data_IF_212509762470
#
_entry.id   IF_212509762470
#
_cell.length_a   1.000
_cell.length_b   1.000
_cell.length_c   1.000
_cell.angle_alpha   90.00
_cell.angle_beta   90.00
_cell.angle_gamma   90.00
#
_symmetry.space_group_name_H-M   'P 1'
#
loop_
_entity.id
_entity.type
_entity.pdbx_description
1 polymer ?
#
# COMPACT_ATOMS: atom_id res chain seq x y z
N UNK A 1 5.07 16.05 -4.18
CA UNK A 1 4.16 15.93 -3.05
C UNK A 1 4.82 14.86 -2.25
N UNK A 2 4.80 15.68 -0.94
CA UNK A 2 5.48 14.93 0.16
C UNK A 2 4.41 13.35 0.40
N UNK A 3 4.58 11.98 -0.26
CA UNK A 3 4.50 11.13 0.33
C UNK A 3 4.72 10.92 1.93
N UNK A 4 3.27 11.15 3.02
CA UNK A 4 3.66 11.01 4.20
C UNK A 4 3.89 9.44 4.04
N UNK A 5 4.98 8.93 5.00
CA UNK A 5 5.49 7.80 5.38
C UNK A 5 4.49 7.14 6.42
N UNK A 6 4.28 6.06 6.11
CA UNK A 6 3.39 5.34 6.59
C UNK A 6 3.91 5.16 8.14
N UNK A 7 3.80 4.93 9.19
CA UNK A 7 4.49 4.89 10.32
C UNK A 7 3.66 3.78 11.57
N UNK A 8 4.26 3.03 12.32
CA UNK A 8 4.11 2.34 13.60
C UNK A 8 4.34 3.15 14.60
N UNK A 9 3.85 3.33 15.82
CA UNK A 9 4.41 3.63 17.10
C UNK A 9 4.05 3.00 18.02
N UNK A 10 4.85 2.17 18.49
CA UNK A 10 4.45 1.00 19.78
C UNK A 10 4.99 1.63 21.22
N UNK A 11 3.97 1.53 21.40
CA UNK A 11 3.68 2.19 23.21
C UNK A 11 3.52 1.05 24.35
N UNK A 12 3.76 1.40 25.37
CA UNK A 12 4.43 0.60 26.81
C UNK A 12 2.64 0.45 27.56
N UNK A 13 1.55 1.12 26.88
CA UNK A 13 0.23 1.46 28.09
C UNK A 13 -0.74 0.44 27.15
N UNK A 14 -1.51 0.08 27.81
CA UNK A 14 -2.71 -0.78 27.68
C UNK A 14 -3.94 0.76 27.67
N UNK A 15 -4.48 0.58 26.93
CA UNK A 15 -5.52 1.65 26.59
C UNK A 15 -6.40 1.16 27.65
N UNK A 16 -6.79 2.16 28.86
CA UNK A 16 -7.53 1.94 30.13
C UNK A 16 -8.77 3.70 29.44
N UNK A 17 -9.83 3.63 29.34
CA UNK A 17 -10.94 4.24 28.30
C UNK A 17 -10.23 5.49 28.88
N UNK A 18 -9.80 5.95 29.76
CA UNK A 18 -9.17 7.29 30.78
C UNK A 18 -7.40 7.22 29.34
N UNK A 19 -6.81 6.53 29.61
CA UNK A 19 -5.65 7.12 28.98
C UNK A 19 -6.01 7.00 27.33
N UNK A 20 -6.44 6.49 26.74
CA UNK A 20 -7.57 6.14 25.57
C UNK A 20 -7.74 7.98 25.36
N UNK A 21 -8.69 8.51 25.76
CA UNK A 21 -8.80 9.47 26.19
C UNK A 21 -7.47 10.93 26.38
N UNK A 22 -6.19 10.21 27.12
CA UNK A 22 -4.81 11.07 27.11
C UNK A 22 -4.19 11.17 25.74
N UNK A 23 -4.49 9.74 25.45
CA UNK A 23 -3.60 9.99 24.01
C UNK A 23 -4.19 10.79 22.57
N UNK A 24 -5.37 10.62 22.83
CA UNK A 24 -6.67 10.98 22.18
C UNK A 24 -7.30 12.67 21.71
N UNK A 25 -6.16 12.98 23.30
CA UNK A 25 -6.31 14.27 23.59
C UNK A 25 -5.32 15.00 22.31
N UNK A 26 -4.18 14.56 21.70
CA UNK A 26 -3.49 14.80 20.32
C UNK A 26 -3.40 13.63 19.36
N UNK A 27 -4.53 13.46 19.41
CA UNK A 27 -4.58 12.27 18.23
C UNK A 27 -5.95 12.56 17.48
N UNK A 28 -5.78 13.27 16.26
CA UNK A 28 -6.58 13.18 15.32
C UNK A 28 -7.30 11.60 15.02
N UNK A 29 -8.54 11.20 15.48
CA UNK A 29 -9.12 9.90 15.59
C UNK A 29 -9.34 9.18 13.33
N UNK A 30 -9.32 10.43 12.64
CA UNK A 30 -8.94 10.59 11.34
C UNK A 30 -7.94 9.59 11.01
N UNK A 31 -6.86 10.12 11.72
CA UNK A 31 -5.34 9.73 11.53
C UNK A 31 -4.44 8.18 12.08
N UNK A 32 -5.44 7.62 13.08
CA UNK A 32 -4.36 7.15 14.10
C UNK A 32 -5.38 5.91 14.31
N UNK A 33 -5.30 4.49 14.16
CA UNK A 33 -5.56 3.19 14.50
C UNK A 33 -5.02 2.70 15.46
N UNK A 34 -5.68 2.16 16.52
CA UNK A 34 -5.08 2.01 18.03
C UNK A 34 -6.08 0.34 17.37
N UNK A 35 -4.23 -0.71 17.86
CA UNK A 35 -4.41 -1.99 18.11
C UNK A 35 -3.86 -2.09 19.35
N UNK A 36 -4.99 -2.16 20.19
CA UNK A 36 -5.18 -2.52 21.90
C UNK A 36 -5.89 -3.86 22.37
N UNK A 37 -4.53 -5.01 22.78
CA UNK A 37 -4.61 -6.12 22.89
C UNK A 37 -6.03 -6.69 23.74
N UNK A 38 -6.44 -5.79 25.04
CA UNK A 38 -7.65 -5.65 25.59
C UNK A 38 -8.70 -5.78 24.69
N UNK A 39 -8.58 -4.80 24.03
CA UNK A 39 -9.74 -4.34 23.31
C UNK A 39 -10.47 -5.39 22.12
N UNK A 40 -9.02 -5.86 21.32
CA UNK A 40 -9.07 -6.79 20.51
C UNK A 40 -9.97 -8.04 21.05
N UNK A 41 -9.15 -8.57 22.85
CA UNK A 41 -9.83 -9.70 23.29
C UNK A 41 -10.84 -9.86 23.54
N UNK A 42 -11.50 -8.58 23.72
CA UNK A 42 -13.13 -8.43 23.79
C UNK A 42 -13.96 -9.26 22.37
N UNK A 43 -13.80 -8.32 21.49
CA UNK A 43 -14.52 -8.69 20.08
C UNK A 43 -13.86 -9.93 19.24
N UNK A 44 -12.49 -10.45 19.37
CA UNK A 44 -12.09 -11.40 18.95
C UNK A 44 -11.08 -12.04 19.65
N UNK A 45 -11.22 -13.33 19.82
CA UNK A 45 -10.46 -14.08 20.48
C UNK A 45 -8.89 -14.05 19.86
N UNK A 46 -8.43 -12.72 20.15
CA UNK A 46 -6.76 -12.72 19.29
C UNK A 46 -5.58 -14.23 19.58
N UNK A 47 -5.41 -14.66 21.00
CA UNK A 47 -5.08 -15.03 21.32
C UNK A 47 -4.90 -16.66 20.77
N UNK A 48 -6.11 -17.42 19.73
CA UNK A 48 -5.63 -18.57 19.22
C UNK A 48 -5.48 -17.85 17.46
N UNK A 49 -4.63 -16.83 16.85
CA UNK A 49 -4.24 -16.69 16.03
C UNK A 49 -3.41 -17.55 15.36
N UNK A 50 -2.45 -18.42 16.04
CA UNK A 50 -2.11 -19.13 15.33
C UNK A 50 -2.86 -20.71 15.16
N UNK A 51 -3.94 -21.22 15.47
CA UNK A 51 -4.86 -22.57 15.67
C UNK A 51 -5.62 -22.05 14.79
N UNK A 52 -6.57 -20.80 15.02
CA UNK A 52 -7.78 -20.39 13.99
C UNK A 52 -7.28 -18.94 13.04
N UNK A 53 -7.54 -19.39 11.92
CA UNK A 53 -7.19 -18.35 10.88
C UNK A 53 -8.53 -17.46 10.20
N UNK A 54 -9.49 -18.17 10.97
CA UNK A 54 -10.97 -16.55 10.96
C UNK A 54 -10.00 -15.80 11.59
N UNK A 55 -9.73 -15.99 12.73
CA UNK A 55 -9.48 -15.14 13.92
C UNK A 55 -8.12 -13.90 12.99
N UNK A 56 -7.40 -14.68 12.76
CA UNK A 56 -6.23 -13.84 11.86
C UNK A 56 -6.47 -13.26 10.44
N UNK A 57 -7.43 -13.56 9.50
CA UNK A 57 -7.93 -12.55 8.79
C UNK A 57 -8.45 -11.61 9.12
N UNK A 58 -10.16 -11.76 10.29
CA UNK A 58 -10.12 -10.85 10.62
C UNK A 58 -10.00 -9.82 11.34
N UNK A 59 -8.62 -9.75 12.01
CA UNK A 59 -7.46 -8.85 12.52
C UNK A 59 -6.85 -8.20 11.08
N UNK A 60 -6.39 -9.27 10.35
CA UNK A 60 -5.94 -8.38 9.42
C UNK A 60 -6.51 -7.65 8.19
N UNK A 61 -7.37 -8.21 7.83
CA UNK A 61 -8.71 -7.54 7.03
C UNK A 61 -9.05 -6.00 7.85
N UNK A 62 -8.87 -6.41 8.60
CA UNK A 62 -9.21 -4.45 9.61
C UNK A 62 -8.05 -3.51 9.89
N UNK A 63 -6.80 -4.38 9.77
CA UNK A 63 -5.66 -3.40 9.86
C UNK A 63 -4.98 -3.19 8.18
N UNK A 64 -5.57 -3.84 7.45
CA UNK A 64 -5.30 -3.89 5.81
C UNK A 64 -6.44 -2.29 5.10
N UNK A 65 -7.49 -2.39 6.00
CA UNK A 65 -8.11 -1.40 5.21
C UNK A 65 -8.10 -0.05 6.02
N UNK A 66 -7.44 0.00 7.47
CA UNK A 66 -7.01 1.07 8.26
C UNK A 66 -5.46 1.60 7.90
N UNK A 67 -5.09 0.67 7.96
CA UNK A 67 -3.64 1.11 7.65
C UNK A 67 -2.90 1.10 6.03
N UNK A 68 -3.18 0.22 5.68
CA UNK A 68 -2.84 0.21 4.12
C UNK A 68 -3.63 0.79 2.94
N UNK A 69 -4.85 1.26 2.93
CA UNK A 69 -5.57 1.61 2.61
C UNK A 69 -5.92 3.07 2.89
N UNK A 70 -6.56 3.60 4.12
CA UNK A 70 -6.67 4.41 4.83
C UNK A 70 -5.21 5.55 5.29
N UNK A 71 -4.12 4.56 4.93
CA UNK A 71 -2.66 5.55 5.55
C UNK A 71 -3.14 5.82 6.64
N UNK A 72 -4.07 5.12 7.93
CA UNK A 72 -3.58 5.75 9.23
C UNK A 72 -2.37 5.42 9.67
N UNK A 73 -1.44 6.09 10.45
CA UNK A 73 -0.71 5.76 11.79
C UNK A 73 -1.05 4.48 12.44
N UNK A 74 -0.57 3.25 12.63
CA UNK A 74 -0.99 2.59 13.64
C UNK A 74 -0.43 2.68 15.08
N UNK A 75 -0.91 2.69 16.15
CA UNK A 75 -0.33 2.48 17.47
C UNK A 75 -0.35 0.68 17.65
N UNK A 76 0.58 0.36 18.06
CA UNK A 76 0.40 -1.12 18.85
C UNK A 76 1.08 -1.23 20.06
N UNK A 77 -0.13 -1.63 20.79
CA UNK A 77 0.61 -2.15 22.48
C UNK A 77 2.35 -2.72 22.09
N UNK A 78 3.25 -2.71 23.03
CA UNK A 78 4.37 -3.30 22.95
C UNK A 78 4.58 -3.31 24.76
N UNK A 79 4.79 -5.11 25.04
CA UNK A 79 4.96 -5.49 26.92
C UNK A 79 6.60 -5.46 26.73
N UNK A 80 6.90 -4.40 26.48
CA UNK A 80 8.36 -3.98 27.50
C UNK A 80 9.02 -2.86 27.28
N UNK A 81 9.24 -2.97 28.44
CA UNK A 81 10.11 -1.41 29.08
C UNK A 81 11.88 -0.88 28.38
N UNK A 82 11.62 -2.42 27.83
CA UNK A 82 13.26 -2.31 26.93
C UNK A 82 13.41 -2.62 25.62
N UNK A 83 13.02 -1.62 24.92
CA UNK A 83 12.72 -1.46 23.29
C UNK A 83 13.65 -2.15 22.82
N UNK A 84 14.69 -2.46 23.71
CA UNK A 84 15.76 -3.19 22.42
C UNK A 84 16.08 -4.83 22.72
N UNK A 85 14.26 -5.42 22.70
CA UNK A 85 14.55 -6.95 22.62
C UNK A 85 14.75 -7.93 20.97
N UNK A 86 15.29 -8.59 20.91
CA UNK A 86 14.62 -9.38 19.47
C UNK A 86 13.60 -9.09 18.63
N UNK A 87 12.75 -8.96 19.15
CA UNK A 87 11.49 -8.73 18.81
C UNK A 87 11.29 -6.80 17.93
N UNK A 88 11.63 -6.59 18.81
CA UNK A 88 11.89 -5.10 18.20
C UNK A 88 13.04 -4.85 16.89
N UNK A 89 13.92 -5.96 17.08
CA UNK A 89 15.05 -5.84 16.00
C UNK A 89 14.35 -6.38 14.45
N UNK A 90 13.77 -7.05 14.32
CA UNK A 90 12.69 -7.92 13.54
C UNK A 90 11.59 -6.33 12.89
N UNK A 91 11.07 -6.16 13.94
CA UNK A 91 10.06 -5.49 13.74
C UNK A 91 10.64 -4.20 12.77
N UNK A 92 11.84 -3.82 13.34
CA UNK A 92 12.44 -2.40 12.72
C UNK A 92 13.26 -2.72 11.55
N UNK A 93 13.35 -4.08 11.07
CA UNK A 93 14.04 -4.47 9.68
C UNK A 93 12.66 -4.63 8.81
N UNK A 94 11.50 -5.63 9.21
CA UNK A 94 10.42 -5.08 8.76
C UNK A 94 10.30 -3.90 7.94
N UNK A 95 9.72 -3.01 9.06
CA UNK A 95 9.49 -1.73 8.38
C UNK A 95 10.50 -0.73 7.48
N UNK A 96 11.86 -0.95 7.78
CA UNK A 96 12.97 -0.76 7.16
C UNK A 96 12.90 -0.98 5.99
N UNK A 97 12.74 -2.19 5.56
CA UNK A 97 12.48 -2.84 4.36
C UNK A 97 11.83 -2.22 3.12
N UNK A 98 10.46 -1.91 4.10
CA UNK A 98 9.00 -1.69 3.77
C UNK A 98 8.66 0.19 3.66
N UNK A 99 10.00 0.80 3.75
CA UNK A 99 9.76 2.11 4.46
C UNK A 99 8.56 2.77 4.92
N UNK A 100 8.26 2.35 5.95
CA UNK A 100 7.64 2.40 7.11
C UNK A 100 8.28 2.86 8.06
N UNK A 101 7.88 4.28 9.39
CA UNK A 101 9.01 4.88 9.71
C UNK A 101 7.67 3.96 11.19
N UNK A 102 9.13 3.27 12.44
CA UNK A 102 8.43 3.28 13.64
C UNK A 102 9.67 3.72 14.36
N UNK A 103 8.26 4.38 15.59
CA UNK A 103 8.61 4.86 16.86
C UNK A 103 8.23 3.97 17.64
N UNK A 104 9.14 5.05 18.79
CA UNK A 104 8.49 4.36 20.41
C UNK A 104 8.06 5.49 21.00
N UNK A 105 6.35 4.97 21.58
CA UNK A 105 6.29 6.26 22.25
C UNK A 105 6.76 6.71 23.82
N UNK A 106 6.42 8.09 23.92
CA UNK A 106 7.22 8.02 25.82
C UNK A 106 6.32 7.28 26.73
N UNK A 107 7.18 6.86 27.08
CA UNK A 107 6.79 5.86 28.41
C UNK A 107 6.34 6.98 29.40
N UNK A 108 4.98 6.91 30.04
CA UNK A 108 5.16 7.72 31.30
C UNK A 108 5.50 6.46 32.73
N UNK A 109 6.75 6.82 33.10
CA UNK A 109 7.12 5.95 34.19
C UNK A 109 6.67 5.50 35.54
N UNK A 110 5.28 6.11 35.47
CA UNK A 110 4.26 5.69 36.81
C UNK A 110 2.99 4.58 36.56
N UNK A 111 3.57 3.88 36.08
CA UNK A 111 2.65 2.77 35.68
C UNK A 111 1.92 1.90 36.79
N UNK A 112 0.99 2.06 37.43
CA UNK A 112 0.55 0.92 38.46
C UNK A 112 0.24 -0.79 37.61
N UNK A 113 0.89 -1.55 38.63
CA UNK A 113 1.19 -2.92 37.99
C UNK A 113 -0.01 -2.91 37.36
N UNK A 114 -1.49 -2.47 37.36
CA UNK A 114 -2.67 -3.41 37.29
C UNK A 114 -2.46 -2.94 35.37
N UNK A 115 -2.17 -2.06 35.12
CA UNK A 115 -2.06 -1.75 33.43
C UNK A 115 -1.16 -2.89 32.72
N UNK A 116 -0.51 -3.87 33.17
CA UNK A 116 0.46 -4.47 32.27
C UNK A 116 -0.33 -5.89 31.52
N UNK A 117 -0.12 -6.12 30.56
CA UNK A 117 -0.45 -7.37 30.23
C UNK A 117 0.40 -8.70 30.94
N UNK A 118 -0.56 -10.02 31.52
CA UNK A 118 0.04 -11.07 32.12
C UNK A 118 1.02 -11.72 31.23
N UNK A 119 2.09 -12.19 31.96
CA UNK A 119 3.61 -12.51 31.40
C UNK A 119 2.87 -13.45 29.88
N UNK A 120 2.52 -14.84 30.57
CA UNK A 120 1.84 -15.49 29.79
C UNK A 120 1.18 -15.00 28.29
N UNK A 121 0.74 -14.03 28.56
CA UNK A 121 -0.33 -13.17 27.23
C UNK A 121 0.98 -12.36 26.56
N UNK A 122 2.13 -12.00 26.93
CA UNK A 122 3.39 -11.03 26.63
C UNK A 122 4.12 -11.64 25.45
N UNK A 123 4.04 -12.66 25.41
CA UNK A 123 5.13 -13.50 24.42
C UNK A 123 4.34 -13.79 22.83
N UNK A 124 2.92 -14.13 23.39
CA UNK A 124 1.85 -14.38 22.43
C UNK A 124 2.22 -13.59 21.61
N UNK A 125 1.63 -12.03 22.15
CA UNK A 125 1.03 -11.10 21.93
C UNK A 125 2.25 -10.62 20.80
N UNK A 126 3.56 -10.42 21.31
CA UNK A 126 4.98 -10.01 20.60
C UNK A 126 5.12 -11.15 19.40
N UNK A 127 4.70 -12.08 19.33
CA UNK A 127 4.82 -13.12 18.26
C UNK A 127 3.43 -12.89 17.07
N UNK A 128 2.12 -12.16 17.41
CA UNK A 128 1.25 -11.81 17.06
C UNK A 128 1.57 -10.67 16.11
N UNK A 129 1.90 -9.70 16.79
CA UNK A 129 2.21 -8.51 16.30
C UNK A 129 3.38 -8.51 15.52
N UNK A 130 4.59 -9.79 15.46
CA UNK A 130 5.64 -9.31 14.38
C UNK A 130 5.01 -9.91 13.18
N UNK A 131 4.03 -11.26 13.34
CA UNK A 131 3.31 -12.07 12.21
C UNK A 131 2.56 -11.06 11.49
N UNK A 132 1.41 -9.88 12.20
CA UNK A 132 0.59 -9.42 11.30
C UNK A 132 1.38 -7.86 10.47
N UNK A 133 2.70 -7.56 11.60
CA UNK A 133 3.17 -6.34 10.71
C UNK A 133 3.59 -6.78 9.71
N UNK A 134 4.88 -7.97 9.78
CA UNK A 134 5.16 -8.62 8.67
C UNK A 134 4.80 -8.36 7.18
N UNK A 135 3.36 -9.39 7.56
CA UNK A 135 2.20 -9.43 6.84
C UNK A 135 2.01 -7.79 5.99
N UNK A 136 1.34 -7.11 6.94
CA UNK A 136 1.19 -5.35 6.41
C UNK A 136 2.68 -4.70 5.56
N UNK A 137 3.79 -5.17 5.69
CA UNK A 137 4.73 -4.62 5.56
C UNK A 137 5.20 -5.10 4.10
N UNK A 138 5.06 -6.36 3.61
CA UNK A 138 4.35 -6.90 2.40
C UNK A 138 3.63 -6.49 1.44
N UNK A 139 2.33 -6.17 2.09
CA UNK A 139 1.67 -5.48 1.32
C UNK A 139 1.87 -3.98 1.17
N UNK A 140 2.51 -3.38 1.82
CA UNK A 140 2.93 -1.99 2.07
C UNK A 140 3.77 -1.96 0.36
N UNK A 141 4.65 -2.91 0.85
CA UNK A 141 5.84 -3.27 -0.27
C UNK A 141 5.25 -3.70 -1.50
N UNK A 142 4.43 -4.13 -1.63
CA UNK A 142 3.27 -4.77 -3.29
C UNK A 142 2.48 -3.09 -3.55
N UNK A 143 1.70 -2.30 -2.94
CA UNK A 143 0.92 -1.21 -2.74
C UNK A 143 1.80 -0.15 -3.42
N UNK A 144 3.01 0.09 -2.60
CA UNK A 144 3.90 1.36 -2.42
C UNK A 144 5.12 0.52 -4.25
N UNK A 145 5.05 -0.15 -4.19
CA UNK A 145 6.32 -0.71 -5.46
C UNK A 145 5.02 -0.51 -6.69
N UNK A 146 3.93 -0.45 -7.19
CA UNK A 146 3.28 -0.40 -8.07
C UNK A 146 2.69 0.98 -8.06
N UNK A 147 3.18 1.94 -9.03
CA UNK A 147 2.39 3.24 -9.53
C UNK A 147 1.41 2.97 -10.97
N UNK A 148 0.12 3.70 -10.46
CA UNK A 148 0.15 3.68 -12.05
C UNK A 148 0.12 5.09 -12.79
N UNK A 149 0.80 4.59 -14.24
CA UNK A 149 1.20 5.67 -14.39
C UNK A 149 0.72 6.16 -15.77
N UNK A 150 -0.68 5.90 -16.22
CA UNK A 150 -1.44 6.30 -17.62
C UNK A 150 -2.38 5.26 -18.26
N UNK A 151 -3.44 5.24 -18.52
CA UNK A 151 -4.44 4.34 -19.27
C UNK A 151 -4.13 4.68 -20.70
N UNK A 152 -4.54 4.11 -21.37
CA UNK A 152 -4.83 4.04 -22.61
C UNK A 152 -6.36 3.81 -22.78
N UNK A 153 -7.86 4.27 -23.36
CA UNK A 153 -9.38 3.98 -23.49
C UNK A 153 -9.71 4.24 -24.71
N UNK A 154 -10.42 3.19 -25.06
CA UNK A 154 -11.26 3.74 -26.52
C UNK A 154 -12.84 2.37 -26.35
N UNK A 155 -13.58 3.24 -27.02
CA UNK A 155 -14.85 2.43 -26.84
C UNK A 155 -15.12 1.23 -26.18
N UNK A 156 -14.56 0.09 -26.23
CA UNK A 156 -14.25 -1.43 -26.90
C UNK A 156 -13.72 -1.92 -25.66
N UNK A 157 -12.39 -0.97 -25.27
CA UNK A 157 -10.93 -1.58 -24.41
C UNK A 157 -10.26 -0.75 -23.79
N UNK A 158 -9.86 -1.03 -22.66
CA UNK A 158 -9.01 -0.04 -21.96
C UNK A 158 -7.54 -0.99 -22.03
N UNK A 159 -6.26 -0.13 -21.73
CA UNK A 159 -5.24 -0.50 -21.14
C UNK A 159 -4.49 0.51 -19.93
N UNK A 160 -4.42 -0.12 -19.38
CA UNK A 160 -3.76 0.26 -17.92
C UNK A 160 -2.27 0.49 -18.07
N UNK A 161 -1.15 0.85 -17.47
CA UNK A 161 -0.05 1.17 -17.69
C UNK A 161 0.84 1.56 -16.30
N UNK A 162 1.35 0.38 -15.74
CA UNK A 162 2.08 0.77 -14.60
C UNK A 162 3.21 0.69 -14.06
N UNK A 163 3.90 0.88 -13.31
CA UNK A 163 5.67 0.69 -13.25
C UNK A 163 5.60 0.30 -12.30
N UNK A 164 6.65 -0.81 -11.52
CA UNK A 164 7.03 -1.47 -10.78
C UNK A 164 8.27 -1.03 -10.02
N UNK A 165 8.70 -0.49 -8.80
CA UNK A 165 9.95 -0.15 -8.33
C UNK A 165 10.22 -1.33 -7.53
N UNK A 166 11.51 -1.96 -7.81
CA UNK A 166 12.10 -3.33 -7.22
C UNK A 166 13.29 -3.16 -7.27
N UNK A 167 14.30 -3.19 -6.30
CA UNK A 167 15.40 -3.10 -5.56
C UNK A 167 15.75 -1.67 -6.26
N UNK A 168 15.42 -0.40 -6.16
CA UNK A 168 15.69 0.72 -6.94
C UNK A 168 15.92 0.73 -8.64
N UNK A 169 15.46 -0.39 -8.67
CA UNK A 169 14.83 -0.25 -10.53
C UNK A 169 13.55 -0.36 -10.75
N UNK A 170 13.34 0.52 -11.59
CA UNK A 170 11.53 0.89 -11.92
C UNK A 170 11.49 0.21 -13.47
N UNK A 171 10.43 -1.04 -13.62
CA UNK A 171 10.11 -1.67 -14.43
C UNK A 171 8.75 -1.40 -14.64
N UNK A 172 8.44 -1.31 -15.96
CA UNK A 172 6.78 -1.03 -16.63
C UNK A 172 6.17 -2.20 -17.24
N UNK A 173 5.12 -2.21 -17.16
CA UNK A 173 4.15 -3.25 -17.56
C UNK A 173 2.74 -2.47 -17.45
N UNK A 174 1.42 -3.63 -18.72
CA UNK A 174 0.49 -2.86 -18.73
C UNK A 174 -0.52 -3.96 -19.08
N UNK A 175 -1.86 -3.54 -18.49
CA UNK A 175 -3.13 -4.73 -18.84
C UNK A 175 -3.91 -4.26 -19.53
N UNK A 176 -4.51 -5.34 -20.58
CA UNK A 176 -5.44 -5.06 -21.17
C UNK A 176 -6.79 -5.50 -20.79
N UNK A 177 -8.31 -4.65 -20.61
CA UNK A 177 -9.02 -5.11 -20.37
C UNK A 177 -10.22 -4.70 -21.45
N UNK A 178 -11.29 -5.73 -21.72
CA UNK A 178 -12.21 -5.62 -23.03
C UNK A 178 -13.37 -5.05 -22.00
N UNK A 179 -13.63 -4.12 -21.32
CA UNK A 179 -14.72 -3.25 -20.62
C UNK A 179 -14.08 -1.82 -20.62
N UNK A 180 -14.89 -1.11 -21.30
CA UNK A 180 -14.88 0.13 -21.26
C UNK A 180 -14.93 1.21 -20.13
N UNK A 181 -15.93 0.62 -19.26
CA UNK A 181 -16.62 1.12 -18.10
C UNK A 181 -15.37 0.68 -17.01
N UNK A 182 -15.35 2.10 -16.64
CA UNK A 182 -14.62 2.10 -15.25
C UNK A 182 -15.05 0.70 -13.80
N UNK A 183 -14.14 0.30 -13.58
CA UNK A 183 -13.84 -0.34 -12.07
C UNK A 183 -13.21 -1.88 -12.47
N UNK A 184 -11.68 -1.76 -12.45
CA UNK A 184 -11.26 -3.00 -11.62
C UNK A 184 -11.72 -2.66 -10.12
N UNK A 185 -12.46 -3.38 -9.82
CA UNK A 185 -12.84 -3.89 -8.43
C UNK A 185 -11.17 -3.59 -7.69
N UNK A 186 -10.95 -2.40 -6.84
CA UNK A 186 -10.09 -2.73 -5.84
C UNK A 186 -8.91 -2.79 -6.39
N UNK A 187 -7.69 -1.86 -5.80
CA UNK A 187 -6.07 -2.42 -5.58
C UNK A 187 -5.65 -3.66 -5.77
N UNK A 188 -6.50 -4.38 -5.20
CA UNK A 188 -6.59 -5.91 -4.32
C UNK A 188 -6.69 -6.88 -5.64
N UNK A 189 -7.20 -6.76 -6.86
CA UNK A 189 -7.38 -7.47 -7.99
C UNK A 189 -6.25 -7.05 -8.81
N UNK A 190 -5.62 -6.23 -9.24
CA UNK A 190 -4.84 -5.52 -9.51
C UNK A 190 -3.38 -6.35 -9.31
N UNK A 191 -3.25 -6.24 -7.85
CA UNK A 191 -2.19 -6.76 -7.34
C UNK A 191 -2.08 -8.87 -7.68
N UNK A 192 -2.81 -9.08 -7.25
CA UNK A 192 -3.31 -10.46 -8.00
C UNK A 192 -3.54 -10.97 -9.27
N UNK A 193 -3.67 -9.84 -10.14
CA UNK A 193 -3.53 -9.97 -11.65
C UNK A 193 -1.75 -9.59 -11.99
N UNK A 194 -1.66 -8.39 -11.31
CA UNK A 194 0.49 -8.76 -11.33
C UNK A 194 0.95 -9.66 -10.92
N UNK A 195 0.54 -9.99 -9.58
CA UNK A 195 1.29 -11.21 -9.56
C UNK A 195 0.95 -12.55 -9.99
N UNK A 196 0.39 -12.63 -11.16
CA UNK A 196 0.30 -13.79 -12.17
C UNK A 196 1.89 -13.81 -13.04
N UNK A 197 1.96 -15.02 -13.23
CA UNK A 197 3.17 -15.18 -13.90
C UNK A 197 3.37 -14.84 -15.28
N UNK A 198 2.88 -14.22 -15.79
CA UNK A 198 2.15 -14.19 -17.32
C UNK A 198 2.03 -12.42 -17.35
N UNK A 199 2.56 -11.58 -16.53
CA UNK A 199 3.38 -10.02 -16.57
C UNK A 199 4.26 -9.99 -17.15
N UNK A 200 4.36 -8.92 -18.22
CA UNK A 200 5.75 -8.76 -19.14
C UNK A 200 5.99 -7.58 -18.79
N UNK A 201 7.35 -7.64 -18.08
CA UNK A 201 8.30 -6.59 -17.64
C UNK A 201 8.80 -5.85 -18.98
N UNK A 202 8.57 -4.71 -18.80
CA UNK A 202 10.13 -3.87 -19.20
C UNK A 202 10.58 -2.75 -18.55
N UNK A 203 11.91 -2.95 -19.17
CA UNK A 203 13.08 -2.15 -18.29
C UNK A 203 13.06 -0.91 -18.86
N UNK A 204 12.66 -0.39 -20.01
CA UNK A 204 12.52 1.21 -19.93
C UNK A 204 10.93 1.35 -20.74
N UNK A 205 10.35 2.16 -20.50
CA UNK A 205 9.37 2.94 -20.66
C UNK A 205 8.98 3.27 -22.30
N UNK A 206 9.97 3.05 -22.85
CA UNK A 206 9.97 3.25 -24.89
C UNK A 206 9.92 1.65 -25.13
N UNK A 207 10.32 0.72 -24.08
CA UNK A 207 9.96 -0.58 -24.39
C UNK A 207 9.18 -1.38 -24.51
N UNK A 208 8.23 -0.65 -23.36
CA UNK A 208 6.65 -0.74 -23.20
C UNK A 208 5.89 0.00 -24.38
N UNK A 209 6.29 0.77 -24.44
CA UNK A 209 5.39 2.07 -25.55
C UNK A 209 5.65 1.02 -27.06
N UNK A 210 6.93 0.36 -27.74
CA UNK A 210 7.02 -0.06 -28.44
C UNK A 210 6.29 -1.15 -28.83
N UNK A 211 6.19 -2.30 -27.45
CA UNK A 211 5.80 -3.93 -27.59
C UNK A 211 3.74 -3.27 -27.47
N UNK A 212 3.92 -2.24 -26.89
CA UNK A 212 2.45 -1.53 -26.76
C UNK A 212 1.84 -1.13 -28.43
N UNK A 213 2.47 -0.70 -28.91
CA UNK A 213 1.98 0.12 -30.25
C UNK A 213 1.95 -1.32 -31.42
N UNK A 214 3.19 -3.00 -31.19
CA UNK A 214 2.87 -3.27 -32.21
C UNK A 214 1.46 -4.47 -31.70
N UNK A 215 0.97 -3.98 -30.57
CA UNK A 215 -0.10 -5.13 -30.43
C UNK A 215 -1.68 -4.34 -30.29
N UNK A 216 -2.03 -3.01 -30.41
CA UNK A 216 -2.74 -2.44 -30.44
C UNK A 216 -2.80 -1.30 -31.47
N UNK A 217 -4.11 -0.74 -32.23
CA UNK A 217 -4.14 0.21 -32.67
C UNK A 217 -4.14 1.45 -31.87
N UNK A 218 -3.30 2.17 -31.64
CA UNK A 218 -3.11 3.10 -30.32
C UNK A 218 -3.89 4.70 -31.26
N UNK A 219 -4.03 4.41 -32.33
CA UNK A 219 -5.23 6.02 -32.82
C UNK A 219 -6.63 5.69 -32.48
N UNK A 220 -6.96 4.31 -32.10
CA UNK A 220 -8.29 4.53 -31.72
C UNK A 220 -8.40 5.05 -30.33
N UNK A 221 -7.22 4.83 -29.35
CA UNK A 221 -7.55 5.29 -27.53
C UNK A 221 -6.77 6.87 -27.65
N UNK A 222 -7.59 7.15 -26.44
CA UNK A 222 -7.36 8.59 -25.92
C UNK A 222 -6.33 8.26 -24.54
N UNK A 223 -5.15 8.83 -24.55
CA UNK A 223 -4.11 8.99 -23.48
C UNK A 223 -4.28 9.52 -22.48
N UNK A 224 -4.33 9.53 -21.21
CA UNK A 224 -4.30 9.91 -20.40
C UNK A 224 -3.24 9.27 -19.04
N UNK A 225 -2.25 10.16 -18.33
CA UNK A 225 -0.85 10.45 -17.79
C UNK A 225 -0.98 10.45 -16.56
N UNK A 226 -1.09 9.99 -15.70
CA UNK A 226 0.04 10.76 -13.94
C UNK A 226 0.55 11.97 -14.45
N UNK A 227 2.06 11.65 -14.89
CA UNK A 227 3.34 12.56 -15.41
C UNK A 227 3.52 12.75 -17.19
N UNK A 228 3.36 14.42 -16.68
CA UNK A 228 3.69 14.88 -18.49
C UNK A 228 4.52 14.62 -19.16
N UNK A 229 5.88 14.02 -18.25
CA UNK A 229 7.10 13.48 -18.87
C UNK A 229 6.66 12.22 -19.35
N UNK A 230 5.85 11.14 -19.02
CA UNK A 230 5.91 10.27 -19.66
C UNK A 230 5.06 9.94 -20.91
N UNK A 231 3.88 10.85 -20.53
CA UNK A 231 3.03 11.46 -21.71
C UNK A 231 3.71 11.66 -22.77
N UNK A 232 5.01 13.04 -22.84
CA UNK A 232 5.82 13.66 -23.64
C UNK A 232 6.41 12.09 -24.23
N UNK A 233 6.89 11.32 -23.67
CA UNK A 233 8.22 10.20 -24.33
C UNK A 233 6.65 9.36 -24.84
N UNK A 234 5.66 9.11 -24.63
CA UNK A 234 4.58 8.22 -25.10
C UNK A 234 4.20 8.81 -26.36
N UNK A 235 3.77 10.32 -26.76
CA UNK A 235 3.49 10.59 -27.94
C UNK A 235 4.88 10.62 -28.86
N UNK A 236 6.23 11.20 -28.17
CA UNK A 236 6.91 10.96 -29.06
C UNK A 236 7.15 9.59 -29.68
N UNK A 237 7.27 8.43 -28.94
CA UNK A 237 7.39 7.35 -29.68
C UNK A 237 6.24 6.92 -31.21
N UNK A 238 5.07 7.27 -30.06
CA UNK A 238 4.07 7.60 -31.32
C UNK A 238 4.33 8.31 -32.44
N UNK A 239 4.73 9.49 -32.54
CA UNK A 239 4.93 10.29 -33.62
C UNK A 239 6.58 9.56 -34.67
N UNK A 240 7.50 8.79 -33.70
CA UNK A 240 8.15 8.17 -34.76
C UNK A 240 7.93 7.52 -35.24
N UNK A 241 6.92 6.86 -35.14
CA UNK A 241 6.39 5.62 -36.03
C UNK A 241 4.95 6.22 -37.10
N UNK A 242 5.09 7.60 -37.23
CA UNK A 242 3.89 8.34 -37.99
C UNK A 242 4.11 9.22 -38.90
N UNK A 243 4.29 9.11 -39.73
CA UNK A 243 4.54 10.42 -41.35
C UNK A 243 3.73 11.93 -40.19
N UNK A 244 3.96 12.76 -39.81
CA UNK A 244 3.67 13.94 -38.97
C UNK A 244 2.63 14.69 -39.18
N UNK A 245 1.62 14.43 -40.31
CA UNK A 245 0.71 14.96 -41.06
C UNK A 245 -0.59 14.66 -39.49
N UNK A 246 -0.74 13.81 -39.33
CA UNK A 246 -1.56 13.31 -38.28
C UNK A 246 -1.95 14.06 -36.64
N UNK A 247 -0.85 14.53 -36.15
CA UNK A 247 -0.86 14.82 -34.81
C UNK A 247 -1.72 15.70 -34.43
N UNK A 248 -1.47 17.24 -35.40
CA UNK A 248 -2.56 18.42 -34.46
C UNK A 248 -3.40 18.28 -35.15
N UNK A 249 -4.30 17.56 -36.01
CA UNK A 249 -5.74 16.97 -35.78
C UNK A 249 -6.03 16.18 -34.56
N UNK A 250 -5.44 15.32 -34.30
CA UNK A 250 -5.68 14.35 -33.12
C UNK A 250 -5.25 15.06 -31.63
N UNK A 251 -4.09 15.79 -31.70
CA UNK A 251 -4.69 16.89 -30.54
C UNK A 251 -5.10 18.07 -30.62
N UNK A 252 -5.81 18.40 -31.35
CA UNK A 252 -6.95 19.63 -31.61
C UNK A 252 -7.94 18.94 -31.10
N UNK A 253 -8.54 17.43 -31.39
CA UNK A 253 -9.72 16.60 -30.75
C UNK A 253 -9.88 16.61 -29.71
N UNK A 254 -8.69 16.44 -29.12
CA UNK A 254 -8.60 16.02 -27.46
C UNK A 254 -8.91 17.00 -26.88
N UNK A 255 -8.18 18.03 -27.22
CA UNK A 255 -8.13 19.43 -26.52
C UNK A 255 -9.39 20.19 -26.56
N UNK A 256 -9.86 20.08 -27.59
CA UNK A 256 -11.39 20.64 -27.88
C UNK A 256 -12.56 20.04 -27.57
N UNK A 257 -12.27 19.34 -26.81
CA UNK A 257 -13.46 18.47 -25.62
C UNK A 257 -13.18 18.45 -24.39
N UNK A 258 -12.76 19.45 -23.97
CA UNK A 258 -12.62 20.14 -22.77
C UNK A 258 -12.94 21.09 -22.67
#
# INVERSE_FOLDING_TARGET
>A
MYSLRREIVLVNEIGNEQNCKQHKSHLDDNKCFVLDPVFLYSTLDWTKFEDDLDVLNSVYAMLFDEFVIARKRLLCYWPNEDFHDHGFIKLSEYCRASRINIEVGEVNHHLANEDKMLPEFEGLWKSFILFIVESLCEDVKVNEAIEDIGTLKCDSESVWIFSISENDMIHYSYLKSQVALFGFKSESDLSEMICSEDAVLFSSFNELVSSLQSEIDIKKFSANFSNSALEKQYYRAFCQNFQSSNLVQQWISTYSKN
#
